data_IF_835914712235
#
_entry.id   IF_835914712235
#
_cell.length_a   1.000
_cell.length_b   1.000
_cell.length_c   1.000
_cell.angle_alpha   90.00
_cell.angle_beta   90.00
_cell.angle_gamma   90.00
#
_symmetry.space_group_name_H-M   'P 1'
#
loop_
_entity.id
_entity.type
_entity.pdbx_description
1 polymer ?
#
# COMPACT_ATOMS: atom_id res chain seq x y z
N UNK A 1 -1.07 -13.70 28.34
CA UNK A 1 -1.70 -12.09 28.84
C UNK A 1 -1.87 -12.28 26.98
N UNK A 2 -3.07 -11.52 26.81
CA UNK A 2 -3.49 -10.90 25.89
C UNK A 2 -2.62 -9.64 25.48
N UNK A 3 -1.98 -9.82 23.97
CA UNK A 3 -1.13 -8.79 23.71
C UNK A 3 -2.37 -7.46 23.72
N UNK A 4 -1.77 -6.58 24.11
CA UNK A 4 -2.42 -5.12 23.53
C UNK A 4 -2.24 -4.82 22.15
N UNK A 5 -3.05 -4.80 21.60
CA UNK A 5 -2.60 -4.36 19.99
C UNK A 5 -3.52 -2.73 20.47
N UNK A 6 -1.85 -2.23 19.68
CA UNK A 6 -2.08 -0.42 19.23
C UNK A 6 -2.70 -0.39 17.76
N UNK A 7 -4.00 -0.41 18.09
CA UNK A 7 -4.81 -0.01 16.38
C UNK A 7 -4.37 1.50 16.41
N UNK A 8 -4.15 2.22 16.76
CA UNK A 8 -3.48 3.72 16.70
C UNK A 8 -2.43 3.69 15.39
N UNK A 9 -2.08 2.73 15.04
CA UNK A 9 -1.09 2.66 13.97
C UNK A 9 -1.81 3.01 12.79
N UNK A 10 -2.85 2.41 12.35
CA UNK A 10 -3.60 2.54 11.29
C UNK A 10 -4.64 4.02 11.64
N UNK A 11 -4.06 4.87 12.08
CA UNK A 11 -5.02 6.23 12.50
C UNK A 11 -4.79 6.29 10.43
N UNK A 12 -6.17 6.58 9.99
CA UNK A 12 -5.82 6.67 8.45
C UNK A 12 -5.77 8.29 8.31
N UNK A 13 -4.74 8.77 7.86
CA UNK A 13 -4.27 10.35 7.03
C UNK A 13 -5.05 9.94 5.61
N UNK A 14 -5.59 11.21 5.15
CA UNK A 14 -6.28 11.10 3.76
C UNK A 14 -4.66 12.01 3.00
N UNK A 15 -4.72 11.48 2.19
CA UNK A 15 -3.55 12.47 1.38
C UNK A 15 -4.00 12.05 -0.34
N UNK A 16 -3.57 13.01 -0.86
CA UNK A 16 -3.45 13.58 -2.29
C UNK A 16 -2.32 13.38 -2.75
N UNK A 17 -2.09 12.73 -3.52
CA UNK A 17 -0.76 12.28 -4.39
C UNK A 17 -0.91 12.65 -5.66
N UNK A 18 -0.58 12.99 -6.52
CA UNK A 18 -0.62 13.21 -8.06
C UNK A 18 0.45 11.66 -8.86
N UNK A 19 0.05 11.12 -9.19
CA UNK A 19 0.88 9.95 -9.99
C UNK A 19 1.24 9.80 -11.23
N UNK A 20 2.31 9.89 -11.93
CA UNK A 20 2.38 10.01 -13.13
C UNK A 20 1.92 10.90 -14.20
N UNK A 21 2.01 11.83 -13.45
CA UNK A 21 2.50 13.39 -14.46
C UNK A 21 1.28 13.88 -15.24
N UNK A 22 -0.03 12.95 -15.62
CA UNK A 22 -1.10 13.42 -16.53
C UNK A 22 -2.27 13.43 -15.88
N UNK A 23 -2.62 12.11 -15.05
CA UNK A 23 -3.67 12.64 -13.93
C UNK A 23 -3.41 12.75 -12.23
N UNK A 24 -4.21 13.59 -11.89
CA UNK A 24 -4.08 13.01 -10.00
C UNK A 24 -4.82 12.28 -9.86
N UNK A 25 -4.43 11.16 -9.54
CA UNK A 25 -5.20 9.96 -8.24
C UNK A 25 -5.35 10.06 -7.46
N UNK A 26 -6.71 10.88 -6.57
CA UNK A 26 -6.76 10.78 -4.89
C UNK A 26 -6.83 9.47 -4.28
N UNK A 27 -6.22 9.61 -3.40
CA UNK A 27 -5.78 8.11 -2.60
C UNK A 27 -6.45 8.18 -1.13
N UNK A 28 -7.98 8.19 -0.95
CA UNK A 28 -8.20 7.90 0.21
C UNK A 28 -7.95 7.62 1.32
N UNK A 29 -8.49 7.38 2.44
CA UNK A 29 -8.33 6.16 3.33
C UNK A 29 -9.36 5.21 3.36
N UNK A 30 -10.48 5.70 2.49
CA UNK A 30 -11.19 4.28 2.52
C UNK A 30 -10.42 3.69 0.59
N UNK A 31 -9.50 4.23 0.23
CA UNK A 31 -9.31 3.67 -1.33
C UNK A 31 -8.60 2.53 -1.27
N UNK A 32 -9.84 1.47 -2.25
CA UNK A 32 -9.01 -0.33 -2.80
C UNK A 32 -8.15 -0.10 -3.36
N UNK A 33 -7.65 -1.18 -3.72
CA UNK A 33 -6.34 -1.63 -4.33
C UNK A 33 -6.68 -1.90 -5.55
N UNK A 34 -7.83 -1.89 -6.01
CA UNK A 34 -8.52 -2.18 -7.19
C UNK A 34 -8.85 -0.86 -7.79
N UNK A 35 -8.94 0.43 -7.10
CA UNK A 35 -9.35 1.33 -7.96
C UNK A 35 -8.08 1.94 -8.10
N UNK A 36 -6.84 2.02 -8.03
CA UNK A 36 -5.59 2.14 -8.27
C UNK A 36 -4.65 0.91 -8.91
N UNK A 37 -5.13 -0.25 -9.25
CA UNK A 37 -4.52 -1.65 -9.50
C UNK A 37 -3.85 -1.11 -11.08
N UNK A 38 -4.49 -0.53 -11.96
CA UNK A 38 -3.74 0.68 -12.85
C UNK A 38 -2.76 1.35 -13.26
N UNK A 39 -2.02 1.62 -12.23
CA UNK A 39 -1.03 2.50 -11.42
C UNK A 39 0.02 1.27 -11.59
N UNK A 40 -0.28 -0.24 -11.49
CA UNK A 40 0.31 -1.79 -11.32
C UNK A 40 0.50 -2.11 -12.70
N UNK A 41 -0.22 -1.75 -13.58
CA UNK A 41 0.22 -2.65 -15.29
C UNK A 41 1.05 -1.45 -15.81
N UNK A 42 2.58 -1.91 -16.07
CA UNK A 42 3.60 -0.96 -16.74
C UNK A 42 3.44 -1.77 -18.20
N UNK A 43 3.58 -1.07 -18.89
CA UNK A 43 4.16 -1.71 -20.58
C UNK A 43 2.91 -3.30 -20.43
N UNK A 44 1.74 -3.15 -20.27
CA UNK A 44 0.91 -4.10 -20.31
C UNK A 44 1.27 -5.31 -19.71
N UNK A 45 2.34 -4.87 -18.68
CA UNK A 45 2.70 -5.93 -17.44
C UNK A 45 2.18 -5.61 -16.32
N UNK A 46 1.22 -6.33 -15.62
CA UNK A 46 0.70 -6.34 -14.17
C UNK A 46 2.42 -6.73 -13.21
N UNK A 47 1.92 -5.94 -12.26
CA UNK A 47 3.62 -5.78 -11.02
C UNK A 47 2.89 -6.82 -10.23
N UNK A 48 4.03 -8.00 -10.15
CA UNK A 48 3.42 -9.09 -9.10
C UNK A 48 4.23 -8.39 -7.70
N UNK A 49 2.57 -8.63 -6.93
CA UNK A 49 3.36 -8.25 -5.42
C UNK A 49 4.49 -9.38 -4.33
N UNK A 50 5.42 -8.17 -3.59
CA UNK A 50 5.95 -9.27 -2.58
C UNK A 50 4.69 -9.94 -1.28
N UNK A 51 5.11 -10.63 -0.67
CA UNK A 51 4.89 -11.13 0.14
C UNK A 51 5.02 -10.52 1.62
N UNK A 52 4.62 -9.34 2.33
CA UNK A 52 5.01 -9.41 3.56
C UNK A 52 4.90 -9.49 4.79
N UNK A 53 5.14 -10.22 5.34
CA UNK A 53 5.17 -11.09 6.62
C UNK A 53 6.23 -10.34 8.46
N UNK A 54 5.71 -9.74 8.76
CA UNK A 54 6.03 -9.08 10.17
C UNK A 54 6.30 -10.00 11.24
N UNK A 55 6.84 -10.68 11.26
CA UNK A 55 7.48 -11.78 11.93
C UNK A 55 7.92 -11.73 13.61
N UNK A 56 8.05 -10.27 13.89
CA UNK A 56 8.28 -9.78 14.67
C UNK A 56 7.48 -9.72 16.11
N UNK A 57 7.66 -10.12 17.28
CA UNK A 57 6.73 -10.31 18.47
C UNK A 57 6.29 -8.78 18.83
N UNK A 58 5.38 -8.25 18.56
CA UNK A 58 4.61 -6.96 18.59
C UNK A 58 4.59 -5.85 17.38
N UNK A 59 4.75 -6.29 16.21
CA UNK A 59 4.86 -5.49 15.17
C UNK A 59 3.58 -6.51 13.80
N UNK A 60 3.36 -7.69 14.37
CA UNK A 60 2.60 -8.39 13.16
C UNK A 60 1.46 -7.55 13.09
N UNK A 61 0.92 -8.00 11.30
CA UNK A 61 -0.53 -7.43 10.85
C UNK A 61 -1.41 -8.59 11.80
N UNK A 62 -2.55 -8.07 12.38
CA UNK A 62 -3.31 -8.80 12.81
C UNK A 62 -4.18 -9.25 11.75
N UNK A 63 -4.23 -8.86 10.46
CA UNK A 63 -5.01 -9.53 9.19
C UNK A 63 -4.38 -10.11 8.60
N UNK A 64 -2.86 -11.01 9.53
CA UNK A 64 -2.10 -11.68 8.34
C UNK A 64 -1.57 -10.92 7.68
N UNK A 65 -0.31 -11.55 6.12
CA UNK A 65 0.29 -11.07 5.43
C UNK A 65 -0.29 -9.68 4.78
N UNK A 66 0.77 -9.12 4.14
CA UNK A 66 -0.05 -7.81 3.45
C UNK A 66 0.98 -8.38 2.07
N UNK A 67 0.42 -7.51 0.72
CA UNK A 67 0.98 -7.66 -0.34
C UNK A 67 1.67 -6.47 -0.68
N UNK A 68 2.85 -6.20 -1.12
CA UNK A 68 3.40 -4.77 -1.56
C UNK A 68 3.69 -4.63 -3.11
N UNK A 69 3.28 -3.35 -3.89
CA UNK A 69 3.25 -3.75 -4.81
C UNK A 69 4.21 -2.32 -5.31
N UNK A 70 4.81 -2.10 -5.92
CA UNK A 70 6.00 -0.87 -6.36
C UNK A 70 5.80 -1.15 -7.99
N UNK A 71 6.03 0.47 -7.97
CA UNK A 71 6.31 1.06 -9.51
C UNK A 71 7.14 2.51 -8.83
N UNK A 72 7.78 2.73 -10.10
CA UNK A 72 8.90 4.53 -9.76
C UNK A 72 7.95 5.38 -9.11
N UNK A 73 8.01 5.66 -7.68
CA UNK A 73 7.71 6.78 -7.37
C UNK A 73 6.86 6.34 -6.23
N UNK A 74 6.39 5.07 -5.90
CA UNK A 74 5.37 4.77 -5.49
C UNK A 74 5.20 3.10 -4.41
N UNK A 75 5.01 2.80 -3.88
CA UNK A 75 5.08 1.36 -2.93
C UNK A 75 4.00 1.42 -2.03
N UNK A 76 3.01 0.53 -2.00
CA UNK A 76 1.91 0.27 -1.75
C UNK A 76 1.60 -1.35 -0.91
N UNK A 77 1.50 -1.06 0.21
CA UNK A 77 0.78 -2.07 0.60
C UNK A 77 -0.37 -2.77 1.21
N UNK A 78 -0.80 -4.01 0.96
CA UNK A 78 -2.88 -3.89 0.88
C UNK A 78 -2.41 -5.20 1.96
N UNK A 79 -3.44 -5.13 1.97
CA UNK A 79 -4.31 -5.83 3.40
C UNK A 79 -4.87 -6.97 2.42
N UNK A 80 -4.11 -8.15 2.23
CA UNK A 80 -5.17 -9.43 1.88
C UNK A 80 -6.35 -9.65 2.42
N UNK A 81 -7.40 -10.09 0.98
CA UNK A 81 -9.22 -10.96 0.98
C UNK A 81 -9.96 -9.04 1.58
N UNK A 82 -8.83 -7.81 2.06
CA UNK A 82 -9.81 -7.07 1.88
C UNK A 82 -9.76 -5.77 1.15
N UNK A 83 -8.64 -5.87 0.59
CA UNK A 83 -8.18 -4.69 -0.46
C UNK A 83 -7.92 -3.20 -0.02
N UNK A 84 -8.17 -3.23 1.51
CA UNK A 84 -7.41 -1.74 2.13
C UNK A 84 -6.35 -1.70 1.78
N UNK A 85 -5.82 -0.78 1.78
CA UNK A 85 -4.19 0.25 1.78
C UNK A 85 -3.50 -0.20 3.11
N UNK A 86 -2.64 -0.63 3.35
CA UNK A 86 -1.96 -0.41 4.89
C UNK A 86 -1.13 0.11 5.03
N UNK A 87 -0.48 0.29 3.84
CA UNK A 87 0.68 1.72 4.40
C UNK A 87 0.86 2.02 2.40
N UNK A 88 1.52 3.36 2.72
CA UNK A 88 2.00 3.91 1.05
C UNK A 88 3.26 4.67 1.46
N UNK A 89 4.23 4.40 0.55
CA UNK A 89 5.44 4.94 0.50
C UNK A 89 5.98 5.64 -0.79
N UNK A 90 5.57 6.93 -0.61
CA UNK A 90 6.16 8.05 -1.69
C UNK A 90 7.65 8.32 -1.61
N UNK A 91 7.88 8.23 -2.72
CA UNK A 91 9.61 8.65 -2.82
C UNK A 91 10.21 9.24 -4.47
N UNK A 92 10.94 10.05 -4.62
CA UNK A 92 11.45 10.68 -5.66
C UNK A 92 12.16 9.41 -6.37
N UNK A 93 11.22 8.87 -7.88
CA UNK A 93 11.66 8.16 -8.64
C UNK A 93 13.11 9.26 -9.47
N UNK A 94 13.95 8.65 -9.77
CA UNK A 94 14.90 8.83 -10.46
C UNK A 94 14.76 8.73 -11.95
N UNK A 95 14.53 10.16 -12.08
CA UNK A 95 14.72 9.78 -13.69
C UNK A 95 15.85 9.16 -14.57
N UNK A 96 15.23 8.27 -15.19
CA UNK A 96 16.50 7.54 -15.85
C UNK A 96 16.45 7.75 -17.45
#
# INVERSE_FOLDING_TARGET
MPTHYNFGIYSRCNFRAALGGKETTEICTDTKFAEMSVLFNVDGVAVKPVVVTHNSEGDRNPFGPTYCYGVPGLIVEVIEGSGHIAAMTLYEALHQ
#
